data_IF_829325180867
#
_entry.id   IF_829325180867
#
_cell.length_a   1.000
_cell.length_b   1.000
_cell.length_c   1.000
_cell.angle_alpha   90.00
_cell.angle_beta   90.00
_cell.angle_gamma   90.00
#
_symmetry.space_group_name_H-M   'P 1'
#
loop_
_entity.id
_entity.type
_entity.pdbx_description
1 polymer ?
#
# COMPACT_ATOMS: atom_id res chain seq x y z
N UNK A 1 17.09 7.77 -24.49
CA UNK A 1 18.17 8.30 -25.23
C UNK A 1 19.33 8.79 -23.72
N UNK A 2 18.74 9.47 -22.74
CA UNK A 2 19.58 10.45 -21.43
C UNK A 2 19.72 9.04 -20.72
N UNK A 3 18.89 8.08 -20.05
CA UNK A 3 19.34 6.91 -19.29
C UNK A 3 20.61 5.99 -20.13
N UNK A 4 20.46 5.87 -21.65
CA UNK A 4 21.46 5.13 -21.85
C UNK A 4 22.91 5.77 -22.32
N UNK A 5 22.83 7.30 -22.51
CA UNK A 5 23.90 8.16 -22.04
C UNK A 5 24.27 7.79 -20.60
N UNK A 6 23.66 7.96 -19.76
CA UNK A 6 23.91 7.83 -18.33
C UNK A 6 24.65 6.68 -17.74
N UNK A 7 24.31 5.26 -18.50
CA UNK A 7 24.75 4.15 -18.11
C UNK A 7 25.92 3.86 -18.89
N UNK A 8 26.20 4.54 -20.03
CA UNK A 8 27.56 4.88 -20.38
C UNK A 8 28.91 5.46 -20.00
N UNK A 9 27.93 6.66 -19.24
CA UNK A 9 29.21 7.44 -18.05
C UNK A 9 29.66 6.40 -17.15
N UNK A 10 28.27 5.81 -16.38
CA UNK A 10 28.95 5.14 -15.01
C UNK A 10 29.41 3.85 -15.44
N UNK A 11 29.67 3.71 -16.69
CA UNK A 11 30.43 2.56 -17.27
C UNK A 11 29.63 0.72 -17.49
N UNK A 12 28.55 0.60 -17.19
CA UNK A 12 27.56 -0.02 -17.62
C UNK A 12 27.27 -0.29 -19.00
N UNK A 13 27.36 0.73 -19.76
CA UNK A 13 27.28 0.54 -21.48
C UNK A 13 28.46 1.14 -21.48
N UNK A 14 29.16 0.68 -22.60
CA UNK A 14 30.11 0.71 -23.20
C UNK A 14 29.90 1.32 -25.06
N UNK A 15 30.21 2.85 -24.99
CA UNK A 15 30.01 3.51 -26.11
C UNK A 15 31.50 2.73 -27.47
N UNK A 16 30.80 2.56 -28.37
CA UNK A 16 31.87 1.70 -29.82
C UNK A 16 32.37 3.37 -30.54
N UNK A 17 32.66 3.48 -31.04
CA UNK A 17 33.66 4.44 -31.91
C UNK A 17 32.28 5.12 -33.08
N UNK A 18 32.00 4.09 -33.46
CA UNK A 18 30.58 4.12 -34.31
C UNK A 18 29.16 4.57 -33.49
N UNK A 19 29.18 4.84 -32.32
CA UNK A 19 28.27 5.72 -31.61
C UNK A 19 27.42 4.75 -30.40
N UNK A 20 27.41 3.15 -31.10
CA UNK A 20 27.00 2.32 -30.73
C UNK A 20 26.81 1.96 -29.24
N UNK A 21 25.78 1.59 -28.64
CA UNK A 21 25.82 1.34 -26.61
C UNK A 21 26.08 -0.47 -26.93
N UNK A 22 26.96 -1.03 -25.89
CA UNK A 22 26.79 -2.04 -26.35
C UNK A 22 26.96 -2.71 -24.49
N UNK A 23 26.46 -3.78 -24.38
CA UNK A 23 26.75 -4.42 -23.20
C UNK A 23 28.11 -5.16 -22.78
N UNK A 24 28.58 -4.41 -21.85
CA UNK A 24 30.37 -5.26 -22.02
C UNK A 24 30.47 -6.20 -20.85
N UNK A 25 28.92 -6.54 -20.23
CA UNK A 25 29.53 -7.33 -19.43
C UNK A 25 29.17 -8.96 -19.49
N UNK A 26 29.68 -10.14 -18.71
CA UNK A 26 29.12 -11.63 -19.30
C UNK A 26 28.34 -11.98 -18.46
N UNK A 27 27.73 -10.89 -17.73
CA UNK A 27 26.18 -10.98 -16.64
C UNK A 27 24.90 -10.37 -17.99
N UNK A 28 24.03 -11.62 -17.43
CA UNK A 28 22.60 -10.99 -17.95
C UNK A 28 21.58 -10.70 -17.43
N UNK A 29 21.06 -9.04 -17.82
CA UNK A 29 20.83 -8.51 -16.47
C UNK A 29 19.21 -8.98 -16.38
N UNK A 30 18.47 -10.12 -17.52
CA UNK A 30 17.08 -10.06 -17.12
C UNK A 30 17.04 -11.63 -16.48
N UNK A 31 18.37 -11.93 -16.03
CA UNK A 31 18.37 -13.29 -15.18
C UNK A 31 18.49 -12.30 -13.29
N UNK A 32 18.82 -11.24 -13.37
CA UNK A 32 18.60 -10.44 -12.29
C UNK A 32 17.21 -9.17 -11.83
N UNK A 33 16.47 -9.19 -13.03
CA UNK A 33 15.00 -8.55 -13.30
C UNK A 33 14.13 -9.38 -13.02
N UNK A 34 13.56 -9.36 -11.51
CA UNK A 34 11.91 -9.71 -11.80
C UNK A 34 11.16 -8.85 -12.68
N UNK A 35 10.82 -9.60 -13.17
CA UNK A 35 9.29 -8.47 -13.59
C UNK A 35 7.98 -8.78 -12.79
N UNK A 36 7.79 -8.80 -11.89
CA UNK A 36 6.51 -8.69 -11.26
C UNK A 36 6.51 -8.20 -9.32
N UNK A 37 8.40 -8.69 -9.26
CA UNK A 37 8.31 -8.89 -8.10
C UNK A 37 9.81 -8.26 -7.44
N UNK A 38 9.75 -7.36 -6.13
CA UNK A 38 10.96 -7.07 -5.51
C UNK A 38 11.87 -8.36 -5.07
N UNK A 39 10.95 -9.07 -4.75
CA UNK A 39 11.62 -10.50 -3.68
C UNK A 39 11.49 -11.25 -4.90
N UNK A 40 12.76 -12.68 -4.95
CA UNK A 40 12.77 -13.73 -5.71
C UNK A 40 12.29 -15.39 -4.56
N UNK A 41 12.30 -14.89 -3.58
CA UNK A 41 11.65 -15.64 -2.37
C UNK A 41 10.14 -16.10 -2.66
N UNK A 42 9.52 -17.21 -3.13
CA UNK A 42 8.52 -17.60 -3.63
C UNK A 42 8.16 -18.98 -2.57
N UNK A 43 7.05 -19.32 -2.00
CA UNK A 43 6.75 -20.56 -1.60
C UNK A 43 5.79 -21.27 -2.82
N UNK A 44 5.64 -22.82 -2.89
CA UNK A 44 5.27 -23.76 -3.58
C UNK A 44 3.50 -23.75 -2.74
N UNK A 45 2.70 -23.98 -3.50
CA UNK A 45 1.54 -24.45 -2.84
C UNK A 45 1.27 -26.13 -3.14
N UNK A 46 1.25 -26.86 -2.36
CA UNK A 46 1.12 -28.63 -2.69
C UNK A 46 0.05 -28.94 -2.07
N UNK A 47 -0.92 -29.91 -2.41
CA UNK A 47 -2.45 -30.52 -2.22
C UNK A 47 -1.51 -31.48 -1.48
N UNK A 48 -2.00 -32.00 0.36
CA UNK A 48 -1.67 -32.69 1.13
C UNK A 48 -2.26 -34.45 0.42
N UNK A 49 -3.35 -34.01 -0.14
CA UNK A 49 -3.44 -35.49 -0.52
C UNK A 49 -2.53 -36.48 -1.69
N UNK A 50 -1.95 -35.77 -3.04
CA UNK A 50 -1.22 -36.69 -3.41
C UNK A 50 -0.26 -35.91 -3.92
N UNK A 51 -0.07 -34.46 -3.24
CA UNK A 51 1.59 -33.56 -3.79
C UNK A 51 1.09 -33.11 -5.09
N UNK A 52 0.16 -32.73 -5.51
CA UNK A 52 -0.58 -32.05 -6.54
C UNK A 52 -0.05 -30.22 -5.94
N UNK A 53 1.32 -29.66 -6.90
CA UNK A 53 1.19 -28.57 -7.29
C UNK A 53 0.16 -27.64 -7.84
N UNK A 54 0.00 -26.59 -7.05
CA UNK A 54 -1.10 -25.94 -7.35
C UNK A 54 -0.61 -24.59 -7.42
N UNK A 55 0.53 -24.39 -7.76
CA UNK A 55 1.17 -23.23 -8.36
C UNK A 55 2.24 -22.50 -7.10
N UNK A 56 2.65 -21.24 -7.36
CA UNK A 56 3.71 -20.59 -6.45
C UNK A 56 2.78 -18.92 -5.93
N UNK A 57 3.05 -18.99 -4.52
CA UNK A 57 2.87 -17.24 -3.65
C UNK A 57 4.44 -16.83 -3.62
N UNK A 58 4.17 -15.51 -3.58
CA UNK A 58 5.28 -14.76 -3.55
C UNK A 58 5.33 -14.20 -1.45
N UNK A 59 6.83 -14.35 -1.03
CA UNK A 59 6.75 -14.37 0.24
C UNK A 59 5.88 -13.37 1.35
N UNK A 60 5.94 -12.12 0.53
CA UNK A 60 5.37 -10.85 0.88
C UNK A 60 3.74 -11.07 0.83
N UNK A 61 3.12 -11.94 0.51
CA UNK A 61 1.77 -12.48 -0.03
C UNK A 61 1.80 -13.65 1.08
N UNK A 62 1.80 -14.50 1.17
CA UNK A 62 2.10 -15.84 2.11
C UNK A 62 1.67 -15.79 3.24
N UNK A 63 2.24 -14.97 3.88
CA UNK A 63 1.38 -14.50 5.59
C UNK A 63 0.09 -13.76 5.60
N UNK A 64 -0.23 -13.10 4.32
CA UNK A 64 -2.08 -12.77 4.21
C UNK A 64 -2.65 -13.79 3.92
N UNK A 65 -2.18 -14.52 2.45
CA UNK A 65 -3.22 -15.04 1.61
C UNK A 65 -3.16 -16.75 2.53
N UNK A 66 -1.97 -16.90 2.55
CA UNK A 66 -1.55 -18.97 2.82
C UNK A 66 -0.85 -19.08 4.29
N UNK A 67 -1.18 -18.27 5.31
CA UNK A 67 -0.63 -18.50 6.39
C UNK A 67 -1.53 -19.94 7.04
N UNK A 68 -1.03 -20.63 8.04
CA UNK A 68 -2.19 -21.72 8.75
C UNK A 68 -3.33 -21.01 9.04
N UNK A 69 -4.45 -21.90 8.80
CA UNK A 69 -5.71 -21.96 8.75
C UNK A 69 -6.48 -20.79 7.59
N UNK A 70 -5.75 -20.14 6.59
CA UNK A 70 -5.97 -19.37 5.92
C UNK A 70 -6.92 -20.20 4.98
N UNK A 71 -8.25 -19.87 4.29
CA UNK A 71 -8.95 -20.05 3.33
C UNK A 71 -8.46 -19.67 2.08
N UNK A 72 -7.62 -20.23 1.24
CA UNK A 72 -6.70 -19.90 -0.06
C UNK A 72 -7.45 -20.20 -1.67
N UNK A 73 -8.19 -19.01 -1.90
CA UNK A 73 -8.85 -19.64 -3.50
C UNK A 73 -7.83 -19.63 -4.56
N UNK A 74 -8.17 -20.70 -5.00
CA UNK A 74 -7.49 -21.33 -6.62
C UNK A 74 -8.43 -21.58 -7.53
N UNK A 75 -8.59 -20.57 -8.71
CA UNK A 75 -9.72 -21.03 -9.99
C UNK A 75 -10.64 -21.08 -9.65
N UNK A 76 -10.83 -20.48 -8.67
CA UNK A 76 -12.39 -20.89 -8.17
C UNK A 76 -12.97 -21.94 -7.18
N UNK A 77 -11.93 -22.72 -6.86
CA UNK A 77 -11.55 -23.73 -5.24
C UNK A 77 -11.19 -23.74 -4.46
N UNK A 78 -11.86 -23.42 -3.15
CA UNK A 78 -11.34 -23.06 -1.73
C UNK A 78 -10.34 -24.43 -1.50
N UNK A 79 -9.30 -23.57 -1.03
CA UNK A 79 -8.55 -25.12 -0.26
C UNK A 79 -8.21 -23.84 1.08
N UNK A 80 -8.06 -25.09 2.63
CA UNK A 80 -7.26 -24.49 3.57
C UNK A 80 -6.28 -24.96 3.89
N UNK A 81 -5.52 -24.16 4.50
CA UNK A 81 -4.19 -23.94 4.44
C UNK A 81 -3.87 -24.98 5.82
N UNK A 82 -3.00 -26.04 6.02
CA UNK A 82 -3.15 -26.55 6.85
C UNK A 82 -1.46 -26.65 7.66
N UNK A 83 -0.54 -25.97 6.77
CA UNK A 83 0.81 -26.03 7.08
C UNK A 83 1.45 -25.10 5.94
N UNK A 84 2.30 -24.19 6.64
CA UNK A 84 3.02 -23.08 6.29
C UNK A 84 4.49 -23.18 6.63
N UNK A 85 5.51 -24.04 5.71
CA UNK A 85 7.23 -24.53 5.80
C UNK A 85 7.56 -23.27 5.60
N UNK A 86 8.41 -22.42 6.50
CA UNK A 86 9.42 -21.50 6.08
C UNK A 86 10.34 -21.77 5.79
N UNK A 87 10.62 -22.65 6.43
CA UNK A 87 12.33 -23.43 5.71
C UNK A 87 12.49 -23.95 4.19
N UNK A 88 11.64 -24.95 4.28
CA UNK A 88 11.10 -25.47 2.71
C UNK A 88 10.38 -24.96 1.53
N UNK A 89 10.01 -23.57 1.89
CA UNK A 89 9.42 -22.73 1.32
C UNK A 89 7.85 -23.44 0.93
N UNK A 90 7.07 -24.18 1.82
CA UNK A 90 6.18 -24.95 1.23
C UNK A 90 5.06 -24.61 1.80
N UNK A 91 3.74 -24.28 1.20
CA UNK A 91 2.31 -24.61 2.19
C UNK A 91 1.72 -25.88 1.52
N UNK A 92 1.09 -26.45 2.38
CA UNK A 92 0.30 -27.01 2.50
C UNK A 92 -1.03 -27.16 2.53
N UNK A 93 -1.84 -27.24 1.69
CA UNK A 93 -3.59 -27.16 1.69
C UNK A 93 -4.11 -28.68 1.32
N UNK A 94 -5.44 -28.24 1.87
CA UNK A 94 -6.61 -29.41 1.88
C UNK A 94 -7.99 -28.46 1.10
N UNK A 95 -8.73 -29.31 0.37
CA UNK A 95 -9.43 -28.80 -0.19
C UNK A 95 -10.77 -28.37 1.25
N UNK A 96 -11.15 -27.26 0.85
CA UNK A 96 -12.23 -27.07 1.84
C UNK A 96 -13.82 -26.43 1.01
N UNK A 97 -14.90 -27.33 1.20
CA UNK A 97 -15.74 -27.12 1.26
C UNK A 97 -16.76 -26.20 2.66
N UNK A 98 -16.13 -25.36 3.40
CA UNK A 98 -16.43 -24.87 4.47
C UNK A 98 -17.37 -23.52 3.71
N UNK A 99 -17.94 -23.22 4.38
CA UNK A 99 -19.09 -21.81 4.05
C UNK A 99 -18.42 -20.37 4.65
N UNK A 100 -17.14 -19.91 4.96
CA UNK A 100 -16.63 -19.32 5.36
C UNK A 100 -15.27 -18.38 4.82
N UNK A 101 -14.83 -17.47 4.90
CA UNK A 101 -13.54 -17.23 4.08
C UNK A 101 -12.59 -16.39 5.57
N UNK A 102 -11.12 -15.89 5.01
CA UNK A 102 -10.45 -16.02 5.78
C UNK A 102 -9.66 -14.52 5.64
N UNK A 103 -9.94 -13.52 6.75
CA UNK A 103 -9.11 -11.93 6.38
C UNK A 103 -7.95 -12.16 7.22
N UNK A 104 -6.91 -11.55 6.67
CA UNK A 104 -5.91 -11.59 7.61
C UNK A 104 -5.96 -10.03 8.62
N UNK A 105 -5.28 -10.24 9.54
CA UNK A 105 -5.56 -8.52 10.31
C UNK A 105 -3.50 -8.26 10.80
N UNK A 106 -3.42 -7.25 10.39
CA UNK A 106 -1.87 -6.58 9.94
C UNK A 106 -1.43 -5.48 11.02
N UNK A 107 -0.48 -5.85 11.57
CA UNK A 107 0.05 -4.78 12.54
C UNK A 107 1.06 -3.64 11.75
N UNK A 108 1.25 -2.79 11.58
CA UNK A 108 1.90 -2.43 10.62
C UNK A 108 2.77 -1.03 11.52
N UNK A 109 3.99 -0.46 11.70
CA UNK A 109 4.66 0.23 11.85
C UNK A 109 6.03 1.45 11.09
N UNK A 110 5.78 2.19 10.64
CA UNK A 110 6.96 3.13 10.19
C UNK A 110 7.94 3.58 10.82
N UNK A 111 8.67 4.38 10.31
CA UNK A 111 10.38 4.78 10.63
C UNK A 111 10.33 5.56 9.72
N UNK A 112 10.43 6.84 9.78
CA UNK A 112 11.54 7.65 8.74
C UNK A 112 12.73 7.98 8.61
N UNK A 113 13.42 7.14 7.81
CA UNK A 113 14.85 6.97 7.38
C UNK A 113 15.47 7.90 6.58
N UNK A 114 14.58 8.84 5.89
CA UNK A 114 15.64 9.98 5.63
C UNK A 114 14.46 10.68 5.20
N UNK A 115 14.19 12.17 4.82
CA UNK A 115 13.72 13.05 4.41
C UNK A 115 14.61 13.63 3.07
N UNK A 116 14.05 14.06 1.79
CA UNK A 116 14.34 14.12 0.76
C UNK A 116 13.78 15.47 0.14
N UNK A 117 12.66 16.13 0.43
CA UNK A 117 12.43 17.27 -0.12
C UNK A 117 11.47 17.63 1.27
N UNK A 118 10.84 18.42 1.14
CA UNK A 118 9.63 19.23 2.10
C UNK A 118 8.87 20.32 1.20
N UNK A 119 7.55 20.74 1.19
CA UNK A 119 6.86 21.51 1.47
C UNK A 119 5.87 22.15 2.04
N UNK A 120 5.36 23.47 2.11
CA UNK A 120 4.52 23.59 2.92
C UNK A 120 2.81 23.32 1.64
N UNK A 121 1.73 23.00 2.36
CA UNK A 121 0.74 23.08 1.66
C UNK A 121 -0.22 23.75 2.26
N UNK A 122 -0.34 24.02 3.19
CA UNK A 122 -1.00 24.80 4.17
C UNK A 122 -0.11 25.24 5.22
N UNK A 123 -0.98 27.14 6.18
CA UNK A 123 0.39 27.46 6.87
C UNK A 123 0.71 26.61 8.05
N UNK A 124 -0.31 25.76 8.65
CA UNK A 124 0.05 24.68 9.30
C UNK A 124 0.30 23.05 8.86
N UNK A 125 0.16 22.95 7.73
CA UNK A 125 0.54 21.71 6.81
C UNK A 125 1.69 21.38 6.24
N UNK A 126 2.33 20.60 6.57
CA UNK A 126 4.30 20.17 5.46
C UNK A 126 3.73 19.12 5.36
N UNK A 127 4.05 18.78 4.25
CA UNK A 127 4.21 17.96 3.19
C UNK A 127 5.49 17.34 2.14
N UNK A 128 5.89 16.49 2.98
CA UNK A 128 7.56 15.67 2.50
C UNK A 128 7.10 14.88 1.98
N UNK A 129 8.45 13.83 1.40
CA UNK A 129 8.80 13.23 0.05
C UNK A 129 10.61 12.62 1.25
N UNK A 130 10.31 11.41 0.99
CA UNK A 130 11.70 10.74 1.84
C UNK A 130 11.71 9.34 1.75
N UNK A 131 12.70 8.55 2.69
CA UNK A 131 12.54 7.22 2.82
C UNK A 131 11.83 6.62 4.11
N UNK A 132 10.96 5.77 4.19
CA UNK A 132 10.58 4.94 5.29
C UNK A 132 11.18 3.68 5.50
N UNK A 133 11.15 3.35 6.61
CA UNK A 133 11.62 1.63 6.99
C UNK A 133 9.84 1.09 7.41
N UNK A 134 9.76 0.52 6.90
CA UNK A 134 8.09 -0.14 7.16
C UNK A 134 8.25 -1.85 7.30
N UNK A 135 7.64 -1.64 8.91
CA UNK A 135 7.55 -3.23 9.10
C UNK A 135 5.87 -4.05 9.42
N UNK A 136 5.71 -4.72 8.62
CA UNK A 136 4.11 -5.17 8.93
C UNK A 136 4.44 -6.53 9.29
N UNK A 137 3.60 -7.31 9.83
CA UNK A 137 3.17 -8.34 10.55
C UNK A 137 2.08 -9.23 10.82
N UNK A 138 1.44 -10.28 10.12
CA UNK A 138 0.31 -10.41 10.38
C UNK A 138 -0.11 -11.20 11.96
N UNK A 139 -0.67 -10.46 12.50
CA UNK A 139 -0.92 -10.93 13.86
C UNK A 139 -2.29 -11.68 14.18
N UNK A 140 -2.86 -12.13 13.41
CA UNK A 140 -4.37 -12.64 13.80
C UNK A 140 -5.04 -12.90 12.38
N UNK A 141 -6.27 -13.46 12.74
CA UNK A 141 -6.98 -13.38 10.80
C UNK A 141 -8.24 -13.64 11.49
N UNK A 142 -9.03 -13.30 10.87
CA UNK A 142 -11.11 -13.59 11.03
C UNK A 142 -11.29 -14.81 10.23
N UNK A 143 -12.12 -15.26 10.88
CA UNK A 143 -13.35 -16.38 9.66
C UNK A 143 -14.31 -15.59 9.73
N UNK A 144 -14.68 -15.36 8.05
CA UNK A 144 -16.03 -14.34 8.09
C UNK A 144 -17.06 -15.26 7.37
N UNK A 145 -17.82 -15.42 7.41
CA UNK A 145 -19.09 -15.98 7.09
C UNK A 145 -19.07 -15.62 5.24
N UNK A 146 -18.97 -16.36 4.57
CA UNK A 146 -19.52 -15.87 3.21
C UNK A 146 -20.75 -15.40 2.49
N UNK A 147 -21.33 -15.05 3.40
CA UNK A 147 -22.93 -14.77 2.73
C UNK A 147 -23.46 -14.17 3.50
N UNK A 148 -23.04 -13.98 4.89
CA UNK A 148 -23.32 -12.63 5.72
C UNK A 148 -22.60 -11.10 6.08
N UNK A 149 -20.96 -11.81 5.62
CA UNK A 149 -19.94 -11.12 6.39
C UNK A 149 -19.77 -11.08 7.49
N UNK A 150 -20.75 -11.56 8.81
CA UNK A 150 -20.17 -11.97 9.80
C UNK A 150 -18.97 -12.66 10.59
N UNK A 151 -18.25 -11.72 11.25
CA UNK A 151 -17.12 -12.11 12.32
C UNK A 151 -17.76 -13.61 12.98
N UNK A 152 -17.12 -14.86 12.63
CA UNK A 152 -17.15 -16.29 13.45
C UNK A 152 -16.15 -16.26 14.53
N UNK A 153 -15.19 -15.93 14.15
CA UNK A 153 -14.22 -16.61 14.90
C UNK A 153 -12.97 -15.20 14.66
N UNK A 154 -12.21 -14.76 15.53
CA UNK A 154 -10.63 -14.20 15.51
C UNK A 154 -9.42 -15.23 16.07
N UNK A 155 -8.80 -15.28 15.73
CA UNK A 155 -7.45 -16.04 15.75
C UNK A 155 -6.16 -15.93 15.60
N UNK A 156 -5.32 -15.31 16.62
CA UNK A 156 -4.18 -14.90 16.73
C UNK A 156 -3.06 -15.75 16.38
N UNK A 157 -2.20 -14.94 15.41
CA UNK A 157 -1.18 -15.94 14.61
C UNK A 157 0.27 -15.15 15.05
N UNK A 158 1.46 -16.19 15.33
CA UNK A 158 2.68 -15.69 15.37
C UNK A 158 3.57 -15.72 14.30
N UNK A 159 3.30 -14.98 12.91
CA UNK A 159 4.16 -14.96 12.25
C UNK A 159 5.28 -14.21 11.82
N UNK A 160 6.40 -14.35 11.18
CA UNK A 160 7.44 -12.96 11.43
C UNK A 160 6.98 -12.04 10.72
N UNK A 161 7.84 -11.03 11.43
CA UNK A 161 7.67 -9.62 11.02
C UNK A 161 8.17 -9.31 9.26
N UNK A 162 7.59 -8.46 8.59
CA UNK A 162 8.68 -8.18 7.28
C UNK A 162 8.68 -6.70 7.08
N UNK A 163 10.14 -6.62 7.14
CA UNK A 163 10.52 -5.04 7.60
C UNK A 163 11.38 -5.00 5.97
N UNK A 164 10.80 -3.60 5.51
CA UNK A 164 11.40 -3.08 3.99
C UNK A 164 11.72 -1.48 3.70
N UNK A 165 13.04 -1.09 3.02
CA UNK A 165 13.16 0.16 2.81
C UNK A 165 12.12 0.63 1.91
N UNK A 166 11.38 2.04 1.85
CA UNK A 166 10.81 2.39 0.38
C UNK A 166 10.39 3.60 0.01
N UNK A 167 10.33 4.24 -0.83
CA UNK A 167 9.63 5.59 -1.05
C UNK A 167 8.80 5.94 -0.77
N UNK A 168 8.40 6.87 0.25
CA UNK A 168 6.81 7.83 0.52
C UNK A 168 7.28 9.10 1.17
N UNK A 169 5.85 9.50 0.48
CA UNK A 169 5.24 10.80 1.18
C UNK A 169 4.42 11.09 2.24
N UNK A 170 4.68 11.93 2.89
CA UNK A 170 3.89 11.94 4.48
C UNK A 170 3.64 13.47 4.44
N UNK A 171 2.67 13.79 5.14
CA UNK A 171 1.76 14.91 5.75
C UNK A 171 1.76 15.05 6.91
N UNK A 172 2.20 16.12 7.49
CA UNK A 172 1.91 15.99 9.33
C UNK A 172 0.65 17.15 9.59
N UNK A 173 -0.39 16.97 10.61
CA UNK A 173 -1.71 18.02 10.83
C UNK A 173 -1.14 17.93 12.62
N UNK A 174 -0.76 19.19 12.53
CA UNK A 174 -0.74 19.61 14.21
C UNK A 174 -1.91 19.61 14.47
N UNK A 175 -2.32 19.05 16.00
CA UNK A 175 -3.70 19.21 16.64
C UNK A 175 -4.24 20.43 16.64
N UNK A 176 -3.71 22.24 16.55
CA UNK A 176 -4.38 23.22 16.42
C UNK A 176 -5.35 23.41 14.96
N UNK A 177 -4.52 22.37 13.88
CA UNK A 177 -5.44 22.65 12.63
C UNK A 177 -6.79 21.24 12.56
N UNK A 178 -5.94 19.91 13.13
CA UNK A 178 -7.35 19.09 13.21
C UNK A 178 -8.59 19.44 14.07
N UNK A 179 -8.27 20.19 14.88
CA UNK A 179 -9.55 21.27 15.79
C UNK A 179 -10.33 21.78 15.16
N UNK A 180 -9.94 22.30 13.77
CA UNK A 180 -10.51 23.02 13.17
C UNK A 180 -11.69 22.58 11.92
N UNK A 181 -11.70 21.65 12.37
CA UNK A 181 -12.49 20.54 10.71
C UNK A 181 -12.68 19.20 11.33
N UNK A 182 -12.19 18.95 12.98
CA UNK A 182 -12.33 17.40 13.16
C UNK A 182 -13.32 17.73 14.62
N UNK A 183 -14.40 16.79 14.99
CA UNK A 183 -14.57 16.70 16.65
C UNK A 183 -13.58 15.79 17.81
N UNK A 184 -14.32 15.86 18.57
CA UNK A 184 -13.32 14.74 19.27
C UNK A 184 -13.81 13.60 19.20
N UNK A 185 -12.84 12.75 19.32
CA UNK A 185 -12.67 10.98 18.59
C UNK A 185 -13.08 10.76 17.49
N UNK A 186 -12.89 11.50 16.49
CA UNK A 186 -13.12 11.51 14.96
C UNK A 186 -12.55 11.27 14.25
N UNK A 187 -10.58 11.52 14.94
CA UNK A 187 -9.45 11.27 14.14
C UNK A 187 -9.16 10.45 13.84
N UNK A 188 -9.21 8.96 14.52
CA UNK A 188 -8.40 7.95 13.73
C UNK A 188 -9.13 7.57 12.84
N UNK A 189 -10.80 7.39 12.59
CA UNK A 189 -11.61 7.30 11.49
C UNK A 189 -11.33 8.43 10.42
N UNK A 190 -11.06 9.79 10.59
CA UNK A 190 -11.13 10.58 9.47
C UNK A 190 -9.73 10.08 8.32
N UNK A 191 -8.72 10.08 9.50
CA UNK A 191 -7.63 10.19 9.11
C UNK A 191 -6.97 8.45 8.30
N UNK A 192 -7.93 7.53 8.47
CA UNK A 192 -7.92 6.59 7.95
C UNK A 192 -8.44 6.09 6.40
N UNK A 193 -9.88 6.88 6.65
CA UNK A 193 -10.66 7.28 5.48
C UNK A 193 -10.39 8.18 4.52
N UNK A 194 -9.67 9.38 5.08
CA UNK A 194 -8.96 10.05 4.07
C UNK A 194 -7.37 9.74 3.13
N UNK A 195 -6.70 8.50 4.04
CA UNK A 195 -5.64 7.87 3.60
C UNK A 195 -5.62 7.25 2.06
N UNK A 196 -7.61 5.79 3.04
CA UNK A 196 -7.93 4.81 1.52
C UNK A 196 -8.34 6.11 0.50
N UNK A 197 -8.92 7.04 0.63
CA UNK A 197 -9.59 7.75 -0.58
C UNK A 197 -8.20 8.36 -1.29
N UNK A 198 -7.43 8.90 -0.84
CA UNK A 198 -5.84 9.26 -1.76
C UNK A 198 -5.44 8.09 -1.66
N UNK A 199 -5.01 7.04 -2.00
CA UNK A 199 -4.56 6.11 -2.15
C UNK A 199 -5.55 5.16 -3.50
N UNK A 200 -6.78 5.17 -3.44
CA UNK A 200 -8.07 5.38 -4.43
C UNK A 200 -7.96 5.76 -5.64
N UNK A 201 -7.72 6.89 -5.76
CA UNK A 201 -7.24 8.16 -6.66
C UNK A 201 -5.97 8.32 -7.10
N UNK A 202 -4.97 7.83 -6.49
CA UNK A 202 -3.17 7.96 -6.78
C UNK A 202 -2.96 6.96 -8.10
N UNK A 203 -3.93 6.19 -8.56
CA UNK A 203 -3.29 5.97 -9.92
C UNK A 203 -3.86 6.73 -11.28
N UNK A 204 -4.76 7.65 -10.84
CA UNK A 204 -4.70 8.78 -11.69
C UNK A 204 -3.79 9.87 -11.95
N UNK A 205 -2.87 9.53 -11.38
CA UNK A 205 -1.37 10.48 -10.95
C UNK A 205 -0.14 9.73 -11.26
N UNK A 206 -0.06 8.37 -10.96
CA UNK A 206 1.24 7.90 -11.84
C UNK A 206 0.84 6.32 -12.31
N UNK A 207 -0.01 6.43 -12.80
CA UNK A 207 -0.72 5.30 -13.66
C UNK A 207 -0.27 3.42 -13.52
N UNK A 208 -0.48 3.65 -12.28
CA UNK A 208 0.21 2.33 -10.92
C UNK A 208 -1.67 1.46 -10.64
N UNK A 209 -1.45 0.26 -10.43
CA UNK A 209 -2.44 -0.35 -9.52
C UNK A 209 -2.71 0.18 -8.02
N UNK A 210 -4.01 0.14 -7.52
CA UNK A 210 -3.71 1.13 -5.85
C UNK A 210 -3.17 -0.20 -4.68
N UNK A 211 -2.89 -1.47 -5.60
CA UNK A 211 -2.00 -2.20 -4.76
C UNK A 211 -0.85 -2.13 -4.72
N UNK A 212 0.00 -1.50 -5.89
CA UNK A 212 1.26 -1.03 -6.09
C UNK A 212 1.74 0.25 -5.01
N UNK A 213 0.34 0.48 -3.94
CA UNK A 213 0.86 1.56 -2.82
C UNK A 213 0.60 1.31 -1.69
N UNK A 214 1.40 1.53 -0.58
CA UNK A 214 0.77 1.36 0.84
C UNK A 214 0.35 2.60 1.53
N UNK A 215 -0.21 2.46 2.83
CA UNK A 215 -0.18 3.53 3.87
C UNK A 215 -0.31 3.11 5.05
N UNK A 216 -0.46 4.59 5.72
CA UNK A 216 -0.74 4.18 7.44
C UNK A 216 -0.60 5.29 7.83
N UNK A 217 -2.03 5.67 8.46
CA UNK A 217 -2.35 6.94 9.04
C UNK A 217 -2.23 6.46 10.98
N UNK A 218 -1.80 7.40 11.37
CA UNK A 218 -2.20 7.62 13.07
C UNK A 218 -2.20 9.20 13.74
N UNK A 219 -3.03 8.84 14.46
CA UNK A 219 -3.43 10.06 15.04
C UNK A 219 -2.22 10.92 15.74
N UNK A 220 -0.88 9.72 16.15
CA UNK A 220 -0.06 10.32 16.92
C UNK A 220 1.47 9.91 16.23
N UNK A 221 2.03 10.34 15.71
CA UNK A 221 3.68 9.23 15.19
C UNK A 221 4.76 9.87 16.34
N UNK A 222 5.67 8.79 16.82
CA UNK A 222 6.63 9.28 17.71
C UNK A 222 7.90 10.14 17.30
N UNK A 223 8.01 10.01 15.63
CA UNK A 223 8.96 10.79 15.14
C UNK A 223 8.80 12.54 15.17
N UNK A 224 7.25 12.47 14.53
CA UNK A 224 6.54 13.92 14.05
C UNK A 224 5.74 14.66 14.97
N UNK A 225 5.93 13.70 16.09
CA UNK A 225 4.70 14.33 17.86
C UNK A 225 3.60 14.73 17.35
N UNK A 226 3.10 14.50 16.06
CA UNK A 226 1.81 14.41 15.78
C UNK A 226 0.97 13.77 14.62
N UNK A 227 -0.53 13.78 14.29
CA UNK A 227 -1.15 13.16 13.78
C UNK A 227 -0.51 12.98 12.01
N UNK A 228 0.21 12.06 11.52
CA UNK A 228 0.70 11.74 10.17
C UNK A 228 -0.09 10.80 9.68
N UNK A 229 -0.48 10.99 7.88
CA UNK A 229 -0.82 9.99 7.39
C UNK A 229 1.06 9.78 5.98
N UNK A 230 0.53 8.75 6.08
CA UNK A 230 2.02 8.04 5.13
C UNK A 230 1.55 7.47 3.79
N UNK A 231 1.88 7.65 2.73
CA UNK A 231 1.79 6.71 1.47
C UNK A 231 2.54 6.45 0.98
N UNK A 232 3.03 5.06 0.58
CA UNK A 232 4.61 4.83 -0.10
C UNK A 232 4.14 3.53 -1.26
N UNK A 233 5.22 3.71 -1.62
CA UNK A 233 5.01 2.63 -2.59
C UNK A 233 5.34 1.63 -1.86
N UNK A 234 4.50 0.18 -2.51
CA UNK A 234 4.37 -0.75 -1.96
C UNK A 234 5.62 -1.91 -2.73
N UNK A 235 6.88 -1.41 -2.57
CA UNK A 235 8.02 -2.34 -3.83
C UNK A 235 9.20 -1.61 -2.42
N UNK A 236 9.45 -3.00 -2.06
CA UNK A 236 11.05 -2.49 -1.73
C UNK A 236 12.18 -1.33 -2.67
N UNK A 237 12.71 -0.56 -1.87
CA UNK A 237 13.69 0.64 -2.78
C UNK A 237 12.92 1.65 -3.61
N UNK A 238 11.35 1.43 -3.68
CA UNK A 238 10.60 2.17 -4.11
C UNK A 238 10.65 2.43 -5.75
N UNK A 239 9.43 2.83 -6.29
CA UNK A 239 9.55 2.95 -7.76
C UNK A 239 8.99 4.31 -8.17
N UNK A 240 8.86 4.79 -7.47
CA UNK A 240 8.64 6.39 -7.89
C UNK A 240 6.78 6.78 -8.21
N UNK A 241 6.05 6.04 -7.44
CA UNK A 241 4.49 5.90 -7.43
C UNK A 241 4.71 7.36 -6.54
N UNK A 242 4.90 7.48 -5.58
CA UNK A 242 4.76 9.04 -4.63
C UNK A 242 5.53 10.30 -4.68
N UNK A 243 6.29 10.10 -5.83
CA UNK A 243 6.91 11.18 -6.33
C UNK A 243 5.99 11.91 -7.00
N UNK A 244 5.21 10.91 -8.26
CA UNK A 244 4.25 11.93 -8.98
C UNK A 244 2.93 12.32 -8.44
N UNK A 245 2.60 11.35 -6.72
CA UNK A 245 1.53 11.90 -5.52
C UNK A 245 1.78 13.25 -5.02
N UNK A 246 3.49 13.09 -4.63
CA UNK A 246 4.00 14.20 -3.79
C UNK A 246 3.77 15.57 -5.19
N UNK A 247 4.16 15.09 -6.09
CA UNK A 247 4.36 16.47 -6.98
C UNK A 247 2.60 17.12 -7.68
N UNK A 248 1.55 16.41 -7.11
CA UNK A 248 0.40 16.43 -7.67
C UNK A 248 -0.89 16.63 -6.72
N UNK A 249 -0.21 16.45 -5.27
CA UNK A 249 -0.40 16.52 -3.67
C UNK A 249 -2.11 17.05 -3.65
N UNK A 250 -2.17 18.27 -4.36
CA UNK A 250 -3.74 19.73 -3.66
C UNK A 250 -4.26 18.60 -5.10
N UNK A 251 -3.98 18.21 -6.33
CA UNK A 251 -4.70 17.85 -6.95
C UNK A 251 -5.42 16.48 -6.70
N UNK A 252 -4.72 15.37 -5.63
CA UNK A 252 -5.05 13.98 -5.42
C UNK A 252 -6.29 14.17 -4.05
N UNK A 253 -5.44 14.83 -3.04
CA UNK A 253 -6.44 16.01 -2.64
C UNK A 253 -8.10 16.16 -2.64
N UNK A 254 -7.93 17.26 -3.87
CA UNK A 254 -9.30 17.63 -4.41
C UNK A 254 -10.22 16.47 -5.11
N UNK A 255 -9.20 15.00 -5.56
CA UNK A 255 -10.15 14.04 -5.83
C UNK A 255 -10.21 13.11 -5.22
N UNK A 256 -9.63 12.94 -4.34
CA UNK A 256 -10.05 11.88 -3.24
C UNK A 256 -11.25 12.63 -2.68
N UNK A 257 -11.48 13.85 -2.40
CA UNK A 257 -12.61 14.63 -1.64
C UNK A 257 -13.78 14.23 -2.75
N UNK A 258 -13.49 14.17 -3.93
CA UNK A 258 -14.83 14.47 -4.44
C UNK A 258 -15.18 12.82 -4.87
N UNK A 259 -14.41 11.99 -4.75
CA UNK A 259 -14.52 10.25 -5.03
C UNK A 259 -15.20 10.41 -3.56
N UNK A 260 -15.15 10.73 -2.11
CA UNK A 260 -15.91 10.93 -1.17
C UNK A 260 -17.37 11.96 -1.01
N UNK A 261 -17.43 12.43 -1.61
CA UNK A 261 -18.38 13.43 -1.46
C UNK A 261 -19.78 13.28 -2.70
N UNK A 262 -19.06 12.47 -4.13
CA UNK A 262 -20.42 12.26 -4.84
C UNK A 262 -20.73 10.65 -4.70
N UNK A 263 -20.12 9.77 -4.13
CA UNK A 263 -20.40 8.96 -2.97
C UNK A 263 -21.78 8.59 -2.50
N UNK A 264 -22.88 7.90 -3.17
CA UNK A 264 -24.30 7.81 -2.47
C UNK A 264 -24.05 7.21 -1.03
N UNK A 265 -23.62 6.71 -0.87
CA UNK A 265 -23.38 5.48 0.69
C UNK A 265 -23.62 6.72 1.74
N UNK A 266 -23.77 6.37 2.98
CA UNK A 266 -24.01 7.13 4.30
C UNK A 266 -23.43 7.39 4.89
N UNK A 267 -22.26 6.06 5.11
CA UNK A 267 -21.15 5.67 6.01
C UNK A 267 -19.86 5.22 5.77
N UNK A 268 -19.65 5.08 4.12
CA UNK A 268 -18.38 4.46 3.62
C UNK A 268 -18.86 2.93 3.10
N UNK A 269 -18.50 3.00 2.00
CA UNK A 269 -18.14 1.63 0.96
C UNK A 269 -17.04 1.48 -0.10
N UNK A 270 -17.09 0.02 -0.57
CA UNK A 270 -15.52 0.02 -1.21
C UNK A 270 -15.69 0.89 -1.99
N UNK A 271 -16.00 1.92 -2.28
CA UNK A 271 -16.18 2.39 -3.61
C UNK A 271 -15.50 4.04 -3.08
N UNK A 272 -15.41 3.78 -1.83
CA UNK A 272 -14.73 5.76 -1.37
C UNK A 272 -13.96 5.99 -0.42
N UNK A 273 -13.95 4.93 1.10
CA UNK A 273 -13.34 4.50 1.85
C UNK A 273 -12.90 3.22 2.48
N UNK A 274 -13.37 2.28 1.82
CA UNK A 274 -12.67 1.25 1.97
C UNK A 274 -11.50 0.47 1.37
N UNK A 275 -10.76 0.08 1.61
CA UNK A 275 -9.81 -0.92 1.02
C UNK A 275 -9.72 -2.11 1.01
N UNK A 276 -9.11 -2.73 -0.21
CA UNK A 276 -8.96 -4.24 0.67
C UNK A 276 -7.85 -4.25 0.81
N UNK A 277 -7.08 -3.79 0.60
CA UNK A 277 -5.47 -4.10 1.30
C UNK A 277 -5.67 -3.40 2.83
N UNK A 278 -6.57 -3.25 3.09
CA UNK A 278 -6.47 -2.50 4.80
C UNK A 278 -5.99 -3.94 5.93
N UNK A 279 -4.68 -3.92 6.51
CA UNK A 279 -4.50 -4.58 7.47
C UNK A 279 -5.39 -4.85 8.87
N UNK A 280 -6.06 -3.24 8.75
CA UNK A 280 -6.79 -2.76 10.39
C UNK A 280 -8.67 -3.41 9.59
N UNK A 281 -8.91 -3.99 8.69
CA UNK A 281 -9.97 -4.71 8.93
C UNK A 281 -11.49 -3.23 8.59
N UNK A 282 -10.66 -2.56 8.16
CA UNK A 282 -11.04 -0.79 7.48
C UNK A 282 -11.94 -0.49 8.44
N UNK A 283 -11.73 -0.70 10.18
CA UNK A 283 -12.10 -0.05 11.25
C UNK A 283 -11.22 0.76 12.10
N UNK A 284 -10.87 1.76 12.78
CA UNK A 284 -12.19 2.45 12.38
C UNK A 284 -12.40 3.46 11.28
N UNK A 285 -13.50 3.80 10.72
CA UNK A 285 -13.19 4.49 9.03
C UNK A 285 -14.57 5.55 9.19
N UNK A 286 -14.15 7.05 9.06
CA UNK A 286 -15.27 7.80 9.14
C UNK A 286 -15.64 8.65 7.50
N UNK A 287 -16.20 8.49 7.02
CA UNK A 287 -16.49 8.72 5.70
C UNK A 287 -16.92 10.80 5.56
N UNK A 288 -17.44 11.00 7.07
CA UNK A 288 -17.65 12.71 6.99
C UNK A 288 -16.82 12.91 7.51
N UNK A 289 -15.99 12.62 8.65
CA UNK A 289 -14.57 12.97 9.11
C UNK A 289 -13.48 13.38 7.75
N UNK A 290 -13.28 12.06 6.87
CA UNK A 290 -12.22 12.10 6.24
C UNK A 290 -12.74 13.23 4.85
N UNK A 291 -14.14 13.57 4.69
CA UNK A 291 -14.72 14.66 3.84
C UNK A 291 -14.56 16.08 4.82
N UNK A 292 -14.57 16.15 5.58
CA UNK A 292 -14.60 17.24 6.72
C UNK A 292 -12.71 17.71 6.12
N UNK A 293 -12.30 16.60 6.88
CA UNK A 293 -10.44 16.98 6.86
C UNK A 293 -9.93 17.15 5.27
N UNK A 294 -10.38 16.61 4.61
CA UNK A 294 -9.66 16.66 2.66
C UNK A 294 -10.31 18.25 2.43
N UNK A 295 -11.40 18.29 3.17
CA UNK A 295 -11.55 20.26 2.70
C UNK A 295 -11.25 21.22 3.58
N UNK A 296 -10.70 20.76 4.39
CA UNK A 296 -9.27 21.82 5.59
C UNK A 296 -8.07 22.13 4.85
N UNK A 297 -7.97 20.20 4.27
CA UNK A 297 -6.37 19.93 3.52
C UNK A 297 -6.72 21.41 1.60
N UNK A 298 -7.51 21.44 1.81
CA UNK A 298 -7.63 22.29 0.34
C UNK A 298 -7.26 23.89 0.02
N UNK A 299 -6.22 23.83 -0.25
CA UNK A 299 -5.76 25.79 -0.84
C UNK A 299 -7.11 26.30 -1.09
N UNK A 300 -7.40 27.56 -0.62
CA UNK A 300 -8.58 28.42 -1.38
C UNK A 300 -8.02 28.34 -2.76
N UNK A 301 -8.88 28.46 -3.64
CA UNK A 301 -8.85 28.29 -4.72
C UNK A 301 -7.77 29.55 -5.25
N UNK A 302 -6.77 29.89 -5.72
CA UNK A 302 -6.04 30.86 -6.36
C UNK A 302 -6.26 30.12 -7.83
N UNK A 303 -7.21 30.80 -7.82
CA UNK A 303 -8.25 30.33 -9.54
C UNK A 303 -7.17 30.51 -10.46
N UNK A 304 -6.40 29.03 -11.15
CA UNK A 304 -5.48 29.24 -12.01
C UNK A 304 -6.15 28.61 -13.36
N UNK A 305 -6.67 29.42 -14.28
CA UNK A 305 -7.01 29.42 -15.58
C UNK A 305 -6.38 28.43 -16.13
N UNK A 306 -6.32 26.96 -16.64
CA UNK A 306 -6.21 26.36 -17.21
C UNK A 306 -6.73 26.43 -18.17
N UNK A 307 -5.87 27.57 -19.07
CA UNK A 307 -5.56 27.51 -20.56
C UNK A 307 -5.88 26.03 -21.39
N UNK A 308 -6.50 26.15 -22.62
CA UNK A 308 -6.86 24.76 -23.06
C UNK A 308 -5.51 24.39 -23.55
N UNK A 309 -5.08 23.47 -23.82
CA UNK A 309 -3.76 23.29 -24.60
C UNK A 309 -4.05 23.05 -25.79
N UNK A 310 -3.94 23.99 -27.23
CA UNK A 310 -4.28 23.94 -28.06
C UNK A 310 -3.06 22.88 -28.75
#
# INVERSE_FOLDING_TARGET
LRRAAQLAETGELRRRRDGTLVWPAPSFPAARTSLRTASSEQFVIVTKRDGLVLGTIERERVFRLAHPGAVYLHLGQSYLVSNLDLDNHTVLVEEFGGTYYTQAKIDKSVLIAGQSSTRQVLPSVNLFLGTLEVTEQVVAFQKREATGDQVLETINLDLPEQVFSTEALWWIMPGQFLDTCLAEGELPGALHAAEHACIAVLPLYAMCDRWDVGGLSTPWHWQTDTATVFIYDGYPGGVGLVRRAYAAFEALVDDARLLISECPCASGCPSCVQSPKCGNLNEPLSKAGALRLLNALRRPATNPRLTPRK
#
